data_IF_204863265017
#
_entry.id   IF_204863265017
#
_cell.length_a   1.000
_cell.length_b   1.000
_cell.length_c   1.000
_cell.angle_alpha   90.00
_cell.angle_beta   90.00
_cell.angle_gamma   90.00
#
_symmetry.space_group_name_H-M   'P 1'
#
loop_
_entity.id
_entity.type
_entity.pdbx_description
1 polymer ?
#
# COMPACT_ATOMS: atom_id res chain seq x y z
N UNK A 1 -6.88 -3.26 -20.71
CA UNK A 1 -7.38 -2.73 -19.37
C UNK A 1 -6.79 -1.54 -18.93
N UNK A 2 -7.48 -0.50 -18.58
CA UNK A 2 -6.56 1.13 -18.47
C UNK A 2 -5.47 0.66 -18.07
N UNK A 3 -4.57 1.76 -17.76
CA UNK A 3 -3.43 1.53 -17.35
C UNK A 3 -3.17 1.91 -15.61
N UNK A 4 -3.88 1.11 -14.57
CA UNK A 4 -3.98 1.07 -13.55
C UNK A 4 -2.65 1.40 -12.94
N UNK A 5 -1.63 0.70 -13.21
CA UNK A 5 -0.27 1.04 -12.85
C UNK A 5 0.00 2.37 -13.10
N UNK A 6 -0.22 3.09 -13.99
CA UNK A 6 0.55 4.30 -14.31
C UNK A 6 0.02 5.41 -13.23
N UNK A 7 -1.65 4.85 -13.17
CA UNK A 7 -2.54 5.99 -12.30
C UNK A 7 -1.92 5.85 -10.79
N UNK A 8 -2.08 4.46 -10.12
CA UNK A 8 -1.12 4.33 -9.31
C UNK A 8 0.20 5.14 -8.91
N UNK A 9 1.25 4.37 -10.12
CA UNK A 9 2.49 5.45 -9.82
C UNK A 9 2.57 6.76 -9.38
N UNK A 10 1.53 7.96 -10.66
CA UNK A 10 0.98 9.03 -10.13
C UNK A 10 0.78 9.11 -8.96
N UNK A 11 -0.47 8.91 -7.96
CA UNK A 11 -0.96 8.77 -6.73
C UNK A 11 0.12 8.78 -6.04
N UNK A 12 1.28 7.77 -6.28
CA UNK A 12 2.05 7.59 -4.76
C UNK A 12 2.92 8.25 -5.11
N UNK A 13 3.35 8.55 -6.28
CA UNK A 13 4.55 10.34 -6.71
C UNK A 13 4.06 11.71 -6.16
N UNK A 14 2.66 12.11 -5.95
CA UNK A 14 2.07 13.38 -5.62
C UNK A 14 2.07 13.08 -3.77
N UNK A 15 2.11 11.72 -3.70
CA UNK A 15 1.75 11.31 -2.10
C UNK A 15 3.61 11.51 -1.35
N UNK A 16 4.56 10.91 -2.11
CA UNK A 16 5.74 10.96 -1.90
C UNK A 16 6.24 12.40 -1.53
N UNK A 17 6.05 13.42 -2.93
CA UNK A 17 6.12 14.67 -2.96
C UNK A 17 5.56 15.39 -1.58
N UNK A 18 4.53 15.41 -0.92
CA UNK A 18 4.00 15.78 0.39
C UNK A 18 4.71 15.62 1.32
N UNK A 19 5.79 14.85 1.34
CA UNK A 19 6.38 14.48 2.77
C UNK A 19 7.87 15.37 2.03
N UNK A 20 8.22 14.90 1.21
CA UNK A 20 9.62 15.87 0.28
C UNK A 20 9.76 17.36 0.52
N UNK A 21 8.47 18.14 0.23
CA UNK A 21 8.52 19.54 0.78
C UNK A 21 8.06 19.59 1.44
N UNK A 22 8.00 18.76 2.74
CA UNK A 22 7.88 19.33 4.05
C UNK A 22 9.32 18.89 4.80
N UNK A 23 10.07 18.22 4.36
CA UNK A 23 11.93 18.26 4.08
C UNK A 23 12.56 19.00 4.09
N UNK A 24 12.19 19.77 2.63
CA UNK A 24 12.81 20.94 2.03
C UNK A 24 12.63 22.34 3.04
N UNK A 25 11.31 22.33 3.13
CA UNK A 25 10.80 23.70 3.54
C UNK A 25 11.83 23.88 4.98
N UNK A 26 11.68 22.46 6.07
CA UNK A 26 12.28 22.53 6.97
C UNK A 26 14.06 23.04 7.14
N UNK A 27 14.72 22.20 6.00
CA UNK A 27 15.55 22.48 5.68
C UNK A 27 16.35 23.78 5.58
N UNK A 28 15.65 24.33 4.82
CA UNK A 28 15.78 25.74 4.20
C UNK A 28 15.16 26.90 4.94
N UNK A 29 14.52 26.65 6.26
CA UNK A 29 13.84 27.69 6.95
C UNK A 29 15.12 27.83 8.02
N UNK A 30 14.92 29.05 7.92
CA UNK A 30 16.38 29.75 8.88
C UNK A 30 16.39 29.49 10.29
N UNK A 31 17.47 29.44 10.67
CA UNK A 31 17.47 28.92 12.58
C UNK A 31 16.68 30.04 13.17
N UNK A 32 16.00 29.22 14.10
CA UNK A 32 14.93 30.12 15.01
C UNK A 32 14.21 30.85 14.34
N UNK A 33 13.50 30.80 12.95
CA UNK A 33 12.35 30.89 11.68
C UNK A 33 11.00 30.39 12.98
N UNK A 34 10.01 31.19 12.39
CA UNK A 34 8.65 30.64 12.93
C UNK A 34 8.19 29.53 12.03
N UNK A 35 8.97 29.15 11.11
CA UNK A 35 8.51 28.12 10.02
C UNK A 35 9.09 27.19 10.30
N UNK A 36 10.26 27.05 10.98
CA UNK A 36 12.02 25.42 11.77
C UNK A 36 10.93 25.52 13.10
N UNK A 37 10.18 26.28 13.92
CA UNK A 37 9.69 25.72 14.53
C UNK A 37 8.16 25.16 14.08
N UNK A 38 7.59 25.63 13.44
CA UNK A 38 6.17 24.99 13.03
C UNK A 38 6.49 23.51 12.04
N UNK A 39 7.63 23.14 11.49
CA UNK A 39 7.93 22.01 11.06
C UNK A 39 8.67 20.90 11.85
N UNK A 40 8.42 21.31 13.07
CA UNK A 40 8.93 20.08 14.37
C UNK A 40 8.89 18.79 13.65
N UNK A 41 9.80 18.09 14.25
CA UNK A 41 9.96 16.61 13.92
C UNK A 41 8.64 16.05 14.00
N UNK A 42 7.85 15.59 14.94
CA UNK A 42 6.13 15.36 15.07
C UNK A 42 5.70 15.71 14.25
N UNK A 43 5.52 17.26 13.96
CA UNK A 43 5.08 17.36 12.55
C UNK A 43 5.09 16.82 11.37
N UNK A 44 6.82 16.37 10.87
CA UNK A 44 6.99 15.76 9.28
C UNK A 44 6.45 14.50 9.57
N UNK A 45 6.59 13.86 10.99
CA UNK A 45 5.97 12.71 11.04
C UNK A 45 4.88 12.63 10.36
N UNK A 46 4.12 13.30 11.16
CA UNK A 46 2.31 13.19 10.61
C UNK A 46 2.37 13.51 9.43
N UNK A 47 3.23 14.16 8.60
CA UNK A 47 3.18 14.61 6.85
C UNK A 47 3.81 13.14 6.11
N UNK A 48 4.54 12.65 7.01
CA UNK A 48 5.20 11.06 6.52
C UNK A 48 4.31 9.82 6.55
N UNK A 49 3.72 9.66 7.87
CA UNK A 49 2.15 9.05 8.09
C UNK A 49 1.08 9.68 6.88
N UNK A 50 0.95 10.81 6.82
CA UNK A 50 -0.12 10.94 5.74
C UNK A 50 0.14 11.14 3.99
N UNK A 51 1.52 10.93 3.37
CA UNK A 51 2.05 10.22 2.69
C UNK A 51 1.75 9.20 2.16
N UNK A 52 2.16 8.26 3.55
CA UNK A 52 2.12 6.56 3.45
C UNK A 52 0.83 6.16 3.42
N UNK A 53 -0.16 6.84 4.30
CA UNK A 53 -1.92 6.72 3.80
C UNK A 53 -2.19 6.75 2.54
N UNK A 54 -1.76 7.97 2.05
CA UNK A 54 -2.38 8.09 0.57
C UNK A 54 -1.73 7.04 -0.68
N UNK A 55 -0.49 6.83 -0.24
CA UNK A 55 0.16 5.67 -1.09
C UNK A 55 -0.89 4.38 -0.90
N UNK A 56 -0.74 3.80 0.33
CA UNK A 56 -1.45 2.40 0.81
C UNK A 56 -3.24 2.63 0.27
N UNK A 57 -3.58 3.19 0.45
CA UNK A 57 -4.90 3.76 -0.32
C UNK A 57 -5.10 3.49 -1.73
N UNK A 58 -4.12 4.36 -2.49
CA UNK A 58 -4.28 4.24 -3.70
C UNK A 58 -3.72 2.58 -4.05
N UNK A 59 -3.33 2.20 -3.19
CA UNK A 59 -2.74 0.33 -3.53
C UNK A 59 -4.35 -0.33 -3.36
N UNK A 60 -4.88 -0.35 -2.25
CA UNK A 60 -6.27 -1.05 -2.10
C UNK A 60 -7.09 -0.46 -3.39
N UNK A 61 -7.23 1.01 -3.43
CA UNK A 61 -8.21 0.63 -5.29
C UNK A 61 -7.50 0.40 -6.32
N UNK A 62 -5.84 0.33 -6.78
CA UNK A 62 -5.57 -0.15 -7.45
C UNK A 62 -6.02 -1.81 -7.48
N UNK A 63 -5.96 -2.77 -6.39
CA UNK A 63 -5.96 -4.01 -6.26
C UNK A 63 -7.92 -4.26 -6.69
N UNK A 64 -8.57 -3.25 -5.93
CA UNK A 64 -9.97 -3.21 -6.28
C UNK A 64 -10.10 -3.30 -7.77
N UNK A 65 -9.29 -2.37 -7.99
CA UNK A 65 -9.99 -1.84 -9.78
C UNK A 65 -9.75 -2.90 -11.04
N UNK A 66 -8.60 -3.52 -10.81
CA UNK A 66 -7.82 -4.70 -11.18
C UNK A 66 -8.34 -5.89 -11.02
N UNK A 67 -9.10 -6.47 -9.66
CA UNK A 67 -9.84 -7.68 -9.60
C UNK A 67 -11.08 -7.37 -9.80
N UNK A 68 -12.10 -6.62 -10.23
CA UNK A 68 -13.30 -6.39 -10.65
C UNK A 68 -13.26 -6.37 -11.99
N UNK A 69 -11.73 -5.57 -12.82
CA UNK A 69 -11.68 -5.80 -14.70
C UNK A 69 -10.96 -7.10 -14.75
N UNK A 70 -10.93 -7.90 -14.07
CA UNK A 70 -10.41 -9.44 -14.11
C UNK A 70 -11.69 -10.00 -14.02
N UNK A 71 -12.44 -9.69 -13.01
CA UNK A 71 -14.02 -10.36 -13.25
C UNK A 71 -14.63 -10.19 -14.33
N UNK A 72 -14.49 -8.85 -15.30
CA UNK A 72 -15.40 -8.55 -16.55
C UNK A 72 -14.84 -9.09 -17.52
N UNK A 73 -13.56 -9.84 -17.56
CA UNK A 73 -12.66 -10.39 -18.38
C UNK A 73 -12.01 -9.82 -18.99
N UNK A 74 -11.50 -8.65 -18.32
CA UNK A 74 -10.59 -7.61 -18.96
C UNK A 74 -8.98 -8.77 -18.78
N UNK A 75 -7.96 -8.35 -19.93
CA UNK A 75 -7.09 -8.69 -20.27
C UNK A 75 -5.82 -7.66 -19.45
N UNK A 76 -4.72 -7.90 -18.93
CA UNK A 76 -3.56 -7.28 -18.74
C UNK A 76 -2.07 -7.54 -19.31
N UNK A 77 -1.33 -6.76 -19.42
CA UNK A 77 0.26 -7.24 -20.06
C UNK A 77 0.73 -8.34 -19.83
N UNK A 78 -0.07 -9.25 -18.63
CA UNK A 78 0.81 -10.49 -18.11
C UNK A 78 -0.34 -11.29 -18.65
N UNK A 79 -1.66 -10.84 -18.94
CA UNK A 79 -2.57 -12.33 -19.31
C UNK A 79 -3.72 -12.12 -18.70
N UNK A 80 -4.95 -12.98 -18.76
CA UNK A 80 -6.06 -12.59 -18.34
C UNK A 80 -6.36 -13.56 -17.24
N UNK A 81 -7.22 -13.66 -16.24
CA UNK A 81 -7.39 -14.26 -15.09
C UNK A 81 -8.59 -15.48 -16.06
N UNK A 82 -8.46 -16.87 -15.42
CA UNK A 82 -9.36 -17.59 -15.82
C UNK A 82 -10.63 -18.00 -14.76
N UNK A 83 -11.67 -17.64 -15.19
CA UNK A 83 -13.33 -17.78 -14.13
C UNK A 83 -13.01 -19.29 -13.68
N UNK A 84 -13.22 -19.67 -11.96
CA UNK A 84 -13.37 -21.36 -11.61
C UNK A 84 -14.80 -21.36 -12.15
N UNK A 85 -14.70 -22.62 -12.43
CA UNK A 85 -15.42 -23.63 -13.02
C UNK A 85 -16.94 -23.38 -12.31
N UNK A 86 -18.05 -22.86 -12.89
CA UNK A 86 -19.59 -22.15 -12.33
C UNK A 86 -19.28 -21.05 -12.22
N UNK A 87 -18.11 -20.22 -12.74
CA UNK A 87 -18.17 -18.95 -12.02
C UNK A 87 -18.50 -18.19 -13.57
N UNK A 88 -19.27 -17.18 -13.64
CA UNK A 88 -19.18 -16.54 -15.28
C UNK A 88 -18.57 -15.35 -15.10
N UNK A 89 -17.90 -14.54 -16.41
CA UNK A 89 -17.57 -13.47 -16.36
C UNK A 89 -18.97 -11.94 -15.95
N UNK A 90 -18.27 -11.16 -15.28
CA UNK A 90 -19.54 -10.20 -15.46
C UNK A 90 -19.47 -9.53 -16.21
N UNK A 91 -20.58 -9.01 -16.75
CA UNK A 91 -21.05 -7.79 -17.68
C UNK A 91 -20.69 -6.83 -17.76
N UNK A 92 -20.74 -6.05 -16.81
CA UNK A 92 -20.69 -5.09 -15.75
C UNK A 92 -19.87 -4.93 -14.65
N UNK A 93 -18.72 -4.04 -14.40
CA UNK A 93 -18.04 -3.29 -13.05
C UNK A 93 -19.17 -3.45 -11.87
N UNK A 94 -20.33 -2.52 -11.98
CA UNK A 94 -21.29 -2.78 -11.06
C UNK A 94 -21.73 -4.45 -10.38
N UNK A 95 -22.32 -5.07 -11.45
CA UNK A 95 -22.02 -6.33 -11.44
C UNK A 95 -21.18 -7.26 -10.22
N UNK A 96 -19.87 -7.00 -11.00
CA UNK A 96 -18.36 -7.29 -10.64
C UNK A 96 -18.54 -6.87 -8.76
N UNK A 97 -18.59 -5.60 -8.92
CA UNK A 97 -19.14 -5.41 -7.33
C UNK A 97 -19.37 -6.26 -6.49
N UNK A 98 -21.16 -6.35 -7.01
CA UNK A 98 -22.13 -6.65 -6.63
C UNK A 98 -21.73 -8.15 -5.82
N UNK A 99 -21.07 -9.01 -6.63
CA UNK A 99 -20.48 -9.90 -6.46
C UNK A 99 -19.24 -10.28 -5.74
N UNK A 100 -18.93 -9.02 -5.50
CA UNK A 100 -17.63 -9.54 -4.82
C UNK A 100 -17.80 -8.49 -3.31
N UNK A 101 -18.88 -8.15 -3.05
CA UNK A 101 -19.66 -7.62 -1.94
C UNK A 101 -19.93 -8.92 -1.54
N UNK A 102 -20.81 -9.18 -1.84
CA UNK A 102 -21.57 -10.63 -1.17
C UNK A 102 -22.28 -10.55 -0.18
N UNK A 103 -22.86 -9.37 0.04
CA UNK A 103 -24.33 -8.88 1.28
C UNK A 103 -23.43 -8.37 2.40
N UNK A 104 -22.19 -7.75 2.48
CA UNK A 104 -21.08 -7.28 3.26
C UNK A 104 -20.88 -5.79 2.42
N UNK A 105 -21.23 -4.49 3.24
CA UNK A 105 -21.04 -3.45 3.06
C UNK A 105 -19.98 -2.37 2.73
N UNK A 106 -18.82 -3.53 2.72
CA UNK A 106 -17.32 -2.75 2.02
C UNK A 106 -16.39 -4.12 2.04
N UNK A 107 -15.31 -4.23 1.21
CA UNK A 107 -14.58 -5.14 0.63
C UNK A 107 -12.92 -4.59 1.30
N UNK A 108 -12.41 -5.48 2.42
CA UNK A 108 -11.12 -5.07 2.25
C UNK A 108 -9.96 -5.60 1.52
N UNK A 109 -8.72 -4.64 1.54
CA UNK A 109 -8.06 -4.50 0.36
C UNK A 109 -6.73 -5.25 0.51
N UNK A 110 -6.58 -4.70 2.19
CA UNK A 110 -5.24 -4.59 2.88
C UNK A 110 -4.96 -6.22 3.80
N UNK A 111 -5.51 -6.99 3.70
CA UNK A 111 -5.18 -7.90 3.67
C UNK A 111 -5.36 -9.05 2.89
N UNK A 112 -3.70 -9.47 2.71
CA UNK A 112 -3.39 -10.71 2.07
C UNK A 112 -3.97 -11.41 1.78
N UNK A 113 -4.28 -12.62 3.10
CA UNK A 113 -4.79 -13.73 2.89
C UNK A 113 -6.30 -13.12 2.45
N UNK A 114 -7.19 -12.14 2.91
CA UNK A 114 -8.46 -11.94 2.07
C UNK A 114 -8.73 -12.19 0.86
N UNK A 115 -7.58 -11.35 0.44
CA UNK A 115 -7.49 -10.96 -0.86
C UNK A 115 -7.12 -12.54 -1.70
N UNK A 116 -5.79 -13.30 -1.42
CA UNK A 116 -6.05 -14.29 -1.91
C UNK A 116 -7.26 -15.39 -1.87
N UNK A 117 -8.00 -15.73 -0.89
CA UNK A 117 -9.33 -16.14 -0.54
C UNK A 117 -10.19 -16.15 -1.10
N UNK A 118 -10.71 -14.70 -1.67
CA UNK A 118 -11.37 -13.88 -2.89
C UNK A 118 -10.90 -14.29 -4.80
N UNK A 119 -9.61 -13.95 -4.21
CA UNK A 119 -9.38 -15.00 -6.20
C UNK A 119 -9.51 -16.47 -6.13
N UNK A 120 -9.26 -17.06 -5.12
CA UNK A 120 -9.53 -18.40 -5.18
C UNK A 120 -11.31 -19.37 -5.37
N UNK A 121 -12.28 -18.02 -5.00
CA UNK A 121 -13.50 -18.09 -4.75
C UNK A 121 -13.97 -18.01 -6.82
N UNK A 122 -13.42 -16.64 -7.03
CA UNK A 122 -13.96 -16.27 -8.42
C UNK A 122 -12.73 -17.06 -9.61
N UNK A 123 -11.06 -17.06 -9.51
CA UNK A 123 -10.77 -17.06 -10.10
C UNK A 123 -9.96 -18.97 -9.78
N UNK A 124 -9.51 -20.04 -10.89
CA UNK A 124 -8.61 -20.82 -11.27
C UNK A 124 -7.26 -19.93 -11.27
N UNK A 125 -6.87 -19.00 -12.25
CA UNK A 125 -5.65 -18.50 -12.30
C UNK A 125 -5.72 -17.34 -12.17
N UNK A 126 -5.25 -16.35 -11.33
CA UNK A 126 -5.07 -14.95 -11.16
C UNK A 126 -3.64 -14.55 -10.76
N UNK A 127 -3.26 -13.59 -11.61
CA UNK A 127 -2.26 -12.29 -11.39
C UNK A 127 -2.19 -11.93 -10.57
N UNK A 128 -3.24 -11.40 -9.53
CA UNK A 128 -3.59 -10.87 -8.42
C UNK A 128 -3.49 -12.24 -7.46
N UNK A 129 -4.02 -12.87 -7.58
CA UNK A 129 -3.23 -13.98 -6.36
C UNK A 129 -1.77 -14.39 -6.22
N UNK A 130 -1.35 -14.48 -7.35
CA UNK A 130 -0.24 -14.89 -7.63
C UNK A 130 0.97 -13.95 -6.85
N UNK A 131 0.69 -13.08 -7.15
CA UNK A 131 1.68 -11.84 -7.02
C UNK A 131 1.58 -11.35 -5.96
N UNK A 132 0.20 -11.52 -4.75
CA UNK A 132 0.03 -11.29 -3.36
C UNK A 132 0.16 -12.20 -2.65
N UNK A 133 0.21 -13.70 -3.11
CA UNK A 133 0.51 -14.76 -2.07
C UNK A 133 2.17 -15.07 -2.05
N UNK A 134 3.07 -14.40 -3.30
CA UNK A 134 4.41 -14.59 -3.26
C UNK A 134 5.32 -13.29 -2.17
N UNK A 135 4.14 -12.37 -1.90
CA UNK A 135 4.55 -11.22 -1.51
C UNK A 135 3.83 -10.90 0.00
N UNK A 136 3.02 -12.14 0.75
CA UNK A 136 1.85 -11.96 1.61
C UNK A 136 3.27 -11.52 3.19
N UNK A 137 3.91 -12.78 3.11
CA UNK A 137 4.68 -11.44 4.83
C UNK A 137 5.28 -10.02 4.74
N UNK A 138 5.42 -9.28 2.96
CA UNK A 138 5.78 -8.08 3.19
C UNK A 138 4.53 -7.04 2.92
N UNK A 139 3.52 -7.36 2.30
CA UNK A 139 2.60 -7.19 2.62
C UNK A 139 1.10 -6.69 4.03
N UNK A 140 1.70 -8.31 4.36
CA UNK A 140 1.16 -8.11 5.94
C UNK A 140 1.90 -6.75 6.85
N UNK A 141 3.44 -6.84 6.76
CA UNK A 141 4.45 -5.68 7.77
C UNK A 141 4.10 -4.65 6.78
N UNK A 142 3.45 -4.25 5.48
CA UNK A 142 2.99 -2.88 5.23
C UNK A 142 1.49 -2.98 5.58
N UNK A 143 0.50 -3.52 5.80
CA UNK A 143 -0.77 -3.68 6.29
C UNK A 143 -0.66 -2.72 7.91
N UNK A 144 0.46 -3.59 8.44
CA UNK A 144 1.12 -3.15 9.96
C UNK A 144 1.30 -1.68 9.76
N UNK A 145 2.04 -1.33 9.03
CA UNK A 145 2.80 0.22 9.41
C UNK A 145 0.91 1.07 8.99
N UNK A 146 -0.08 0.42 8.19
CA UNK A 146 -0.55 1.49 7.90
C UNK A 146 -1.69 1.31 9.09
N UNK A 147 -1.90 -0.09 9.80
CA UNK A 147 -2.64 0.03 11.05
C UNK A 147 -2.27 0.14 12.21
N UNK A 148 -0.81 0.79 12.34
CA UNK A 148 -0.34 1.70 13.74
C UNK A 148 -0.57 3.21 13.51
N UNK A 149 -0.48 4.05 12.12
CA UNK A 149 -0.73 5.09 12.10
C UNK A 149 -2.62 5.33 12.52
N UNK A 150 -3.63 4.55 11.63
CA UNK A 150 -4.52 4.39 11.68
C UNK A 150 -5.12 4.32 12.98
N UNK A 151 -4.35 3.54 14.27
CA UNK A 151 -5.02 3.07 15.21
C UNK A 151 -4.25 3.24 16.38
N UNK A 152 -4.65 3.66 17.61
CA UNK A 152 -3.40 3.75 19.09
C UNK A 152 -3.55 2.75 19.82
N UNK A 153 -3.94 1.46 19.40
CA UNK A 153 -4.33 0.76 20.26
C UNK A 153 -3.18 -0.66 20.46
N UNK A 154 -2.62 -1.35 21.36
CA UNK A 154 -1.59 -2.28 21.79
C UNK A 154 -1.38 -3.33 20.59
N UNK A 155 -2.37 -3.80 20.29
CA UNK A 155 -2.18 -4.82 18.86
C UNK A 155 -1.62 -3.72 17.82
N UNK A 156 -2.22 -2.84 17.44
CA UNK A 156 -1.12 -1.67 16.27
C UNK A 156 -0.20 -1.89 16.68
N UNK A 157 0.18 -1.58 17.80
CA UNK A 157 1.38 -1.28 18.58
C UNK A 157 2.48 -2.74 18.26
N UNK A 158 1.83 -3.71 18.69
CA UNK A 158 2.52 -5.21 18.39
C UNK A 158 2.51 -5.35 17.13
N UNK A 159 2.11 -5.42 16.54
CA UNK A 159 1.74 -5.67 14.69
C UNK A 159 2.73 -4.84 14.12
N UNK A 160 2.56 -3.60 14.44
CA UNK A 160 4.22 -2.69 14.04
C UNK A 160 5.04 -3.00 14.36
N UNK A 161 5.49 -3.33 15.55
CA UNK A 161 6.78 -3.77 16.16
C UNK A 161 7.68 -5.19 15.37
N UNK A 162 6.40 -6.38 15.35
CA UNK A 162 6.96 -7.13 14.23
C UNK A 162 7.03 -7.01 12.82
N UNK A 163 5.92 -5.89 12.21
CA UNK A 163 6.36 -5.52 11.24
C UNK A 163 8.22 -4.81 10.93
N UNK A 164 8.64 -4.35 11.70
CA UNK A 164 9.63 -3.48 11.78
C UNK A 164 10.81 -4.59 11.75
N UNK A 165 10.90 -5.62 12.53
CA UNK A 165 11.49 -6.90 12.49
C UNK A 165 11.91 -7.26 11.08
N UNK A 166 11.02 -7.59 10.56
CA UNK A 166 10.81 -8.11 9.08
C UNK A 166 11.22 -7.02 8.40
N UNK A 167 10.92 -5.82 8.50
CA UNK A 167 11.61 -4.71 7.54
C UNK A 167 13.05 -4.53 7.89
N UNK A 168 12.98 -3.95 9.19
CA UNK A 168 14.37 -3.23 9.34
C UNK A 168 15.25 -3.99 10.34
N UNK A 169 14.90 -5.41 10.44
CA UNK A 169 15.87 -6.35 11.28
C UNK A 169 15.26 -5.89 12.77
N UNK A 170 14.92 -5.27 13.60
CA UNK A 170 15.04 -4.71 14.49
C UNK A 170 12.91 -3.69 14.66
N UNK A 171 12.83 -4.21 15.97
CA UNK A 171 11.64 -3.62 16.78
C UNK A 171 12.00 -1.73 16.46
N UNK A 172 11.40 -0.98 15.30
CA UNK A 172 11.53 0.41 15.72
C UNK A 172 10.87 1.52 17.11
N UNK A 173 12.12 1.92 17.44
CA UNK A 173 12.35 3.22 18.97
C UNK A 173 10.91 3.47 18.97
N UNK A 174 9.99 3.52 20.48
CA UNK A 174 8.75 4.07 20.54
C UNK A 174 8.01 3.66 19.47
N UNK A 175 7.69 2.70 18.96
CA UNK A 175 6.86 2.13 17.83
C UNK A 175 6.18 2.89 16.60
N UNK A 176 7.14 4.43 16.49
CA UNK A 176 6.54 5.61 15.84
C UNK A 176 6.22 5.69 14.22
N UNK A 177 5.36 5.24 13.59
CA UNK A 177 5.69 5.09 12.25
C UNK A 177 5.72 5.69 11.43
N UNK A 178 5.70 7.32 11.98
CA UNK A 178 6.05 8.60 11.04
C UNK A 178 7.49 8.55 11.04
N UNK A 179 8.22 8.27 12.31
CA UNK A 179 9.61 8.48 12.73
C UNK A 179 10.29 7.26 11.21
N UNK A 180 10.01 5.79 11.70
CA UNK A 180 10.10 5.04 10.95
C UNK A 180 10.43 5.34 9.19
N UNK A 181 8.66 5.62 8.84
CA UNK A 181 8.64 5.99 7.65
C UNK A 181 9.70 7.00 7.15
N UNK A 182 10.03 7.83 7.71
CA UNK A 182 11.19 8.85 7.80
C UNK A 182 12.24 8.86 7.71
N UNK A 183 13.15 7.64 8.52
CA UNK A 183 13.72 7.28 8.36
C UNK A 183 14.87 6.47 7.28
N UNK A 184 16.00 6.22 7.53
CA UNK A 184 16.56 5.94 6.25
C UNK A 184 17.20 4.07 6.44
N UNK A 185 16.75 3.61 4.94
CA UNK A 185 17.30 1.98 4.86
C UNK A 185 18.64 1.75 4.86
N UNK A 186 19.62 2.09 5.77
CA UNK A 186 21.00 1.78 5.51
C UNK A 186 21.28 1.15 4.63
N UNK A 187 21.02 -0.22 4.59
CA UNK A 187 21.05 -1.43 4.04
C UNK A 187 20.96 -1.45 2.24
N UNK A 188 20.73 -0.51 2.05
CA UNK A 188 20.98 -0.07 0.40
C UNK A 188 21.54 1.03 0.18
N UNK A 189 22.53 1.18 -1.07
CA UNK A 189 23.56 2.04 -1.41
C UNK A 189 22.61 2.86 -2.97
N UNK A 190 22.15 4.18 -2.56
CA UNK A 190 22.35 4.84 -1.35
C UNK A 190 21.47 4.98 -0.32
N UNK A 191 21.03 4.84 0.67
CA UNK A 191 20.36 5.05 1.74
C UNK A 191 18.78 5.49 1.62
N UNK A 192 18.04 5.09 1.24
CA UNK A 192 16.71 6.07 0.83
C UNK A 192 15.92 5.50 2.22
N UNK A 193 14.58 6.46 2.14
CA UNK A 193 13.70 6.49 3.22
C UNK A 193 13.02 5.38 3.30
N UNK A 194 12.43 4.83 4.21
CA UNK A 194 11.56 3.69 4.12
C UNK A 194 10.44 3.97 3.37
N UNK A 195 10.15 5.20 3.74
CA UNK A 195 8.56 5.59 3.05
C UNK A 195 8.56 5.29 1.66
N UNK A 196 9.49 5.62 0.73
CA UNK A 196 10.12 5.97 -0.87
C UNK A 196 9.90 4.29 -0.69
N UNK A 197 11.00 3.16 -0.11
CA UNK A 197 11.50 1.88 -0.22
C UNK A 197 9.47 1.01 -0.44
N UNK A 198 9.04 1.84 0.58
CA UNK A 198 7.81 0.72 0.85
C UNK A 198 6.83 1.16 -0.53
N UNK A 199 6.58 2.41 -0.90
CA UNK A 199 5.95 3.24 -1.67
C UNK A 199 6.21 2.24 -3.41
N UNK A 200 7.52 2.55 -3.43
CA UNK A 200 8.29 1.89 -5.11
C UNK A 200 8.16 0.11 -4.66
N UNK A 201 8.05 -0.45 -3.99
CA UNK A 201 7.29 -2.01 -3.90
C UNK A 201 6.26 -2.40 -4.19
N UNK A 202 5.67 -1.35 -3.75
CA UNK A 202 3.97 -1.33 -4.12
C UNK A 202 3.90 -1.03 -5.73
N UNK A 203 4.58 0.07 -6.01
CA UNK A 203 4.15 0.14 -7.40
C UNK A 203 4.72 -1.03 -8.23
N UNK A 204 5.94 -1.45 -7.52
CA UNK A 204 6.77 -2.85 -8.53
C UNK A 204 6.18 -3.51 -8.61
N UNK A 205 4.99 -4.36 -7.44
CA UNK A 205 3.78 -5.14 -7.36
C UNK A 205 3.17 -5.29 -8.37
N UNK A 206 2.37 -3.57 -8.50
CA UNK A 206 1.14 -3.34 -9.37
C UNK A 206 1.88 -3.61 -10.98
N UNK A 207 2.70 -3.59 -11.75
CA UNK A 207 3.35 -3.76 -12.68
C UNK A 207 3.13 -5.01 -13.01
N UNK A 208 3.47 -5.79 -12.15
CA UNK A 208 3.25 -7.79 -12.24
C UNK A 208 2.16 -7.84 -12.52
N UNK A 209 1.19 -6.82 -11.92
CA UNK A 209 -0.67 -7.00 -11.75
C UNK A 209 -1.27 -6.86 -12.87
N UNK A 210 -0.35 -5.74 -13.62
CA UNK A 210 -1.33 -4.77 -14.85
C UNK A 210 -0.34 -4.68 -15.95
#
# INVERSE_FOLDING_TARGET
>A
MPDLHAELRRRAFEALALAEVGEIARIEAASGSRTRAGLHPIRLEALYEMAYLRVFVSWEAFLEQAFLRYLCGYASAHGTATPRAGTAFCSTLAQAETAVLNGNAYVLWHNPSKIIARCRRFFSVSQVESVIASNTARLDAFAAVRHRIAHAQADAKAKFDLATMTLYGRRYPGSRAGSFLRDRDISVAPPERWLDRLAQELISLSRQIA
#
